data_IF_246017797748
#
_entry.id   IF_246017797748
#
_cell.length_a   1.000
_cell.length_b   1.000
_cell.length_c   1.000
_cell.angle_alpha   90.00
_cell.angle_beta   90.00
_cell.angle_gamma   90.00
#
_symmetry.space_group_name_H-M   'P 1'
#
loop_
_entity.id
_entity.type
_entity.pdbx_description
1 polymer ?
#
# COMPACT_ATOMS: atom_id res chain seq x y z
N UNK A 1 -0.75 18.58 -18.58
CA UNK A 1 -1.87 18.17 -17.87
C UNK A 1 -2.43 16.83 -17.72
N UNK A 2 -2.12 15.73 -17.40
CA UNK A 2 -2.43 14.78 -17.62
C UNK A 2 -3.88 14.31 -16.49
N UNK A 3 -4.77 13.21 -17.12
CA UNK A 3 -5.61 12.72 -16.66
C UNK A 3 -4.98 11.38 -16.54
N UNK A 4 -5.77 10.40 -15.35
CA UNK A 4 -5.36 9.12 -15.22
C UNK A 4 -7.05 9.09 -13.57
N UNK A 5 -7.76 8.63 -14.69
CA UNK A 5 -9.18 8.40 -14.26
C UNK A 5 -9.55 7.11 -13.19
N UNK A 6 -8.57 6.04 -13.46
CA UNK A 6 -8.73 5.14 -12.70
C UNK A 6 -8.10 5.13 -11.00
N UNK A 7 -7.77 6.46 -11.16
CA UNK A 7 -6.21 6.27 -10.01
C UNK A 7 -7.18 6.38 -8.34
N UNK A 8 -8.74 6.93 -8.95
CA UNK A 8 -9.40 7.10 -8.17
C UNK A 8 -9.93 5.56 -6.80
N UNK A 9 -9.71 4.48 -7.30
CA UNK A 9 -10.00 3.32 -7.21
C UNK A 9 -8.77 3.35 -6.26
N UNK A 10 -7.85 3.63 -6.78
CA UNK A 10 -6.15 3.44 -6.03
C UNK A 10 -6.00 3.09 -4.06
N UNK A 11 -6.97 3.67 -3.79
CA UNK A 11 -6.80 3.36 -2.34
C UNK A 11 -7.63 2.34 -1.99
N UNK A 12 -9.00 2.13 -2.82
CA UNK A 12 -9.66 0.30 -2.32
C UNK A 12 -9.02 -0.41 -2.75
N UNK A 13 -7.59 -0.34 -4.06
CA UNK A 13 -7.49 -1.53 -4.55
C UNK A 13 -6.17 -1.94 -3.62
N UNK A 14 -5.65 -0.65 -3.29
CA UNK A 14 -4.60 -1.35 -1.81
C UNK A 14 -5.02 -2.06 -0.70
N UNK A 15 -5.80 -1.36 -0.06
CA UNK A 15 -6.43 -2.02 1.03
C UNK A 15 -7.05 -3.24 0.64
N UNK A 16 -6.92 -4.14 -0.08
CA UNK A 16 -7.70 -5.51 -0.91
C UNK A 16 -6.05 -6.25 -0.73
N UNK A 17 -5.10 -5.57 -1.55
CA UNK A 17 -3.97 -6.60 -2.03
C UNK A 17 -2.99 -6.22 -0.71
N UNK A 18 -2.54 -5.38 -0.72
CA UNK A 18 -1.21 -5.17 0.46
C UNK A 18 -1.40 -5.93 1.60
N UNK A 19 -2.92 -5.93 2.24
CA UNK A 19 -3.08 -6.92 3.02
C UNK A 19 -3.09 -8.13 3.01
N UNK A 20 -3.41 -8.34 1.96
CA UNK A 20 -3.49 -10.03 1.25
C UNK A 20 -2.43 -10.77 1.33
N UNK A 21 -1.49 -9.71 0.92
CA UNK A 21 0.32 -10.16 0.89
C UNK A 21 1.06 -10.13 2.30
N UNK A 22 0.24 -9.07 2.52
CA UNK A 22 0.67 -9.31 4.43
C UNK A 22 0.74 -10.19 4.65
N UNK A 23 -0.71 -10.65 4.49
CA UNK A 23 -1.00 -12.21 5.42
C UNK A 23 -0.39 -13.59 4.92
N UNK A 24 -0.02 -13.35 3.30
CA UNK A 24 0.65 -14.45 3.08
C UNK A 24 2.14 -14.57 3.58
N UNK A 25 2.87 -12.91 3.55
CA UNK A 25 4.32 -12.90 3.75
C UNK A 25 4.37 -13.31 5.76
N UNK A 26 3.32 -12.34 6.35
CA UNK A 26 3.67 -12.48 7.72
C UNK A 26 3.46 -13.98 8.08
N UNK A 27 2.94 -15.13 7.42
CA UNK A 27 2.29 -16.48 7.71
C UNK A 27 3.66 -17.26 8.29
N UNK A 28 4.77 -16.49 8.03
CA UNK A 28 6.06 -17.12 8.36
C UNK A 28 6.84 -17.05 9.81
N UNK A 29 6.20 -15.70 10.02
CA UNK A 29 6.57 -15.36 11.73
C UNK A 29 5.91 -16.36 12.61
N UNK A 30 6.67 -17.37 12.62
CA UNK A 30 5.65 -18.27 13.97
C UNK A 30 6.31 -18.29 15.06
N UNK A 31 7.30 -18.02 14.71
CA UNK A 31 8.08 -18.14 16.41
C UNK A 31 8.99 -19.15 16.37
N UNK A 32 9.11 -19.78 15.67
CA UNK A 32 10.03 -21.24 15.32
C UNK A 32 11.20 -20.60 14.19
N UNK A 33 10.70 -19.76 12.92
CA UNK A 33 11.77 -19.93 12.30
C UNK A 33 11.97 -18.36 12.12
N UNK A 34 10.72 -17.98 12.69
CA UNK A 34 11.33 -16.46 12.45
C UNK A 34 10.60 -15.62 13.08
N UNK A 35 10.83 -14.48 13.95
CA UNK A 35 10.14 -13.42 14.87
C UNK A 35 10.36 -13.24 16.21
N UNK A 36 9.51 -12.93 16.68
CA UNK A 36 8.85 -13.16 17.83
C UNK A 36 8.75 -14.14 18.44
N UNK A 37 9.30 -15.16 20.01
CA UNK A 37 8.91 -15.89 20.34
C UNK A 37 8.49 -15.89 21.48
N UNK A 38 7.03 -16.86 22.51
CA UNK A 38 6.65 -16.31 23.30
C UNK A 38 7.66 -17.06 24.42
N UNK A 39 7.81 -16.68 25.42
CA UNK A 39 8.18 -17.46 26.79
C UNK A 39 7.50 -18.35 27.59
N UNK A 40 8.26 -19.75 27.58
CA UNK A 40 7.70 -20.39 28.17
C UNK A 40 6.44 -21.40 28.06
N UNK A 41 6.67 -21.68 26.08
CA UNK A 41 4.73 -22.08 26.06
C UNK A 41 4.36 -23.50 26.70
N UNK A 42 2.90 -23.83 26.99
CA UNK A 42 2.66 -24.74 27.34
C UNK A 42 2.91 -26.04 26.09
N UNK A 43 2.26 -25.56 25.38
CA UNK A 43 2.55 -26.69 23.99
C UNK A 43 2.73 -26.35 22.54
N UNK A 44 3.06 -26.84 21.48
CA UNK A 44 2.77 -26.20 20.09
C UNK A 44 1.97 -25.00 19.81
N UNK A 45 0.38 -25.19 19.70
CA UNK A 45 -0.52 -24.60 19.54
C UNK A 45 -0.10 -23.55 20.39
N UNK A 46 -0.11 -23.12 22.11
CA UNK A 46 0.01 -22.26 22.52
C UNK A 46 1.79 -21.36 21.90
N UNK A 47 2.58 -22.05 21.77
CA UNK A 47 3.21 -21.45 21.26
C UNK A 47 3.30 -20.28 19.81
N UNK A 48 2.69 -20.97 18.48
CA UNK A 48 1.91 -20.43 17.85
C UNK A 48 0.99 -19.24 18.19
N UNK A 49 0.19 -19.27 19.36
CA UNK A 49 -1.07 -18.73 19.27
C UNK A 49 -0.45 -17.21 19.90
N UNK A 50 0.35 -17.80 21.20
CA UNK A 50 1.45 -16.76 21.81
C UNK A 50 2.22 -15.65 20.91
N UNK A 51 3.17 -16.46 20.42
CA UNK A 51 4.49 -15.85 19.50
C UNK A 51 3.68 -14.90 18.63
N UNK A 52 2.57 -15.30 18.19
CA UNK A 52 1.96 -14.04 16.89
C UNK A 52 1.07 -13.12 18.12
N UNK A 53 0.13 -13.33 18.28
CA UNK A 53 -0.24 -12.11 19.36
C UNK A 53 0.47 -11.52 20.39
N UNK A 54 1.38 -11.83 20.73
CA UNK A 54 2.22 -10.71 21.62
C UNK A 54 3.42 -10.16 20.40
N UNK A 55 3.64 -10.79 18.95
CA UNK A 55 4.56 -10.37 18.37
C UNK A 55 4.01 -9.43 17.64
N UNK A 56 2.68 -9.42 17.39
CA UNK A 56 2.23 -8.35 15.91
C UNK A 56 1.47 -7.54 16.80
N UNK A 57 1.55 -5.93 16.81
CA UNK A 57 1.00 -4.75 16.96
C UNK A 57 -0.62 -4.98 16.52
N UNK A 58 -1.57 -4.60 17.11
CA UNK A 58 -3.06 -4.37 16.39
C UNK A 58 -3.04 -4.47 15.18
N UNK A 59 -2.73 -3.22 14.47
CA UNK A 59 -2.38 -2.72 12.97
C UNK A 59 -2.31 -4.00 12.19
N UNK A 60 -0.93 -4.75 12.50
CA UNK A 60 -0.84 -5.62 11.90
C UNK A 60 -1.67 -6.89 12.08
N UNK A 61 -2.18 -7.10 12.76
CA UNK A 61 -3.34 -8.76 13.25
C UNK A 61 -4.59 -7.82 12.41
N UNK A 62 -4.86 -6.68 12.09
CA UNK A 62 -6.10 -6.24 11.27
C UNK A 62 -5.55 -6.35 10.33
N UNK A 63 -4.68 -6.24 9.75
CA UNK A 63 -4.30 -6.43 7.95
C UNK A 63 -4.28 -8.08 7.91
N UNK A 64 -3.66 -8.78 8.49
CA UNK A 64 -3.76 -10.02 9.08
C UNK A 64 -5.29 -10.59 8.21
N UNK A 65 -6.04 -10.22 9.58
CA UNK A 65 -7.42 -10.67 9.40
C UNK A 65 -8.06 -10.36 8.12
N UNK A 66 -7.89 -9.13 7.49
CA UNK A 66 -7.91 -8.53 6.16
C UNK A 66 -7.53 -9.03 5.20
N UNK A 67 -6.66 -9.34 5.06
CA UNK A 67 -5.57 -10.45 3.82
C UNK A 67 -6.57 -11.48 4.10
N UNK A 68 -6.46 -12.27 5.55
CA UNK A 68 -7.13 -13.41 5.56
C UNK A 68 -8.52 -13.56 4.67
N UNK A 69 -8.91 -12.69 5.13
CA UNK A 69 -10.67 -12.62 4.39
C UNK A 69 -10.71 -12.73 3.13
N UNK A 70 -9.82 -11.60 2.36
CA UNK A 70 -10.00 -11.78 1.44
C UNK A 70 -9.19 -12.94 0.04
N UNK A 71 -8.52 -13.33 0.87
CA UNK A 71 -7.75 -14.34 0.18
C UNK A 71 -9.04 -15.75 0.37
N UNK A 72 -10.18 -15.70 0.89
CA UNK A 72 -10.89 -16.89 1.43
C UNK A 72 -11.51 -17.79 0.37
N UNK A 73 -11.90 -18.48 -0.18
CA UNK A 73 -12.43 -19.10 -1.42
C UNK A 73 -14.44 -18.44 -1.95
N UNK A 74 -14.63 -17.81 -0.66
CA UNK A 74 -15.75 -17.19 -0.66
C UNK A 74 -15.42 -15.56 -1.08
N UNK A 75 -14.50 -15.03 -0.69
CA UNK A 75 -14.07 -13.72 -1.30
C UNK A 75 -13.35 -13.48 -2.33
N UNK A 76 -12.09 -14.48 -3.00
CA UNK A 76 -11.46 -14.35 -3.46
C UNK A 76 -11.69 -13.77 -4.53
N UNK A 77 -12.77 -14.31 -5.69
CA UNK A 77 -13.04 -13.32 -6.77
C UNK A 77 -13.79 -11.93 -6.96
N UNK A 78 -14.57 -11.83 -5.77
CA UNK A 78 -15.59 -10.51 -5.98
C UNK A 78 -14.10 -9.67 -5.31
N UNK A 79 -13.18 -9.85 -4.01
CA UNK A 79 -12.28 -8.60 -3.93
C UNK A 79 -10.74 -8.29 -4.33
N UNK A 80 -10.00 -10.04 -4.26
CA UNK A 80 -8.61 -10.18 -4.59
C UNK A 80 -8.50 -10.41 -5.97
N UNK A 81 -9.69 -10.77 -6.67
CA UNK A 81 -9.41 -10.85 -8.34
C UNK A 81 -9.81 -9.38 -8.98
N UNK A 82 -10.63 -8.62 -8.69
CA UNK A 82 -10.79 -7.34 -8.97
C UNK A 82 -10.17 -6.49 -8.49
N UNK A 83 -9.38 -6.31 -7.47
CA UNK A 83 -8.37 -5.16 -6.87
C UNK A 83 -7.25 -5.44 -7.97
N UNK A 84 -6.86 -6.87 -8.41
CA UNK A 84 -5.69 -7.30 -9.26
C UNK A 84 -6.26 -6.49 -11.05
N UNK A 85 -7.43 -6.78 -11.10
CA UNK A 85 -7.65 -6.01 -12.50
C UNK A 85 -7.45 -4.58 -12.86
N UNK A 86 -8.40 -4.01 -11.34
CA UNK A 86 -8.42 -2.38 -11.51
C UNK A 86 -6.28 -2.13 -10.99
N UNK A 87 -5.51 -2.80 -10.47
CA UNK A 87 -4.50 -2.55 -10.15
C UNK A 87 -3.82 -2.44 -11.77
N UNK A 88 -4.14 -3.24 -12.91
CA UNK A 88 -3.66 -3.74 -14.11
C UNK A 88 -3.84 -2.43 -14.83
N UNK A 89 -5.49 -2.14 -14.68
CA UNK A 89 -6.30 -0.54 -15.69
C UNK A 89 -5.36 0.50 -15.10
N UNK A 90 -5.09 0.55 -13.95
CA UNK A 90 -4.07 2.12 -13.28
C UNK A 90 -2.75 1.80 -13.89
N UNK A 91 -2.39 0.83 -14.03
CA UNK A 91 -0.61 0.43 -14.32
C UNK A 91 -0.66 0.78 -15.83
N UNK A 92 -1.51 0.62 -16.79
CA UNK A 92 -1.82 0.29 -18.19
C UNK A 92 -1.95 2.36 -18.20
N UNK A 93 -2.87 2.60 -17.44
CA UNK A 93 -3.32 4.46 -17.72
C UNK A 93 -1.62 4.94 -17.33
N UNK A 94 -0.74 4.09 -16.34
CA UNK A 94 0.44 4.97 -16.37
C UNK A 94 1.07 4.83 -17.32
N UNK A 95 1.70 3.85 -17.48
CA UNK A 95 2.26 3.34 -19.25
C UNK A 95 2.03 3.92 -20.01
N UNK A 96 0.81 4.27 -20.49
CA UNK A 96 0.11 5.46 -21.35
C UNK A 96 0.71 6.91 -21.58
N UNK A 97 0.42 7.60 -20.41
CA UNK A 97 1.05 8.53 -19.90
C UNK A 97 2.72 8.86 -19.97
N UNK A 98 3.14 7.91 -19.93
CA UNK A 98 5.03 7.88 -19.44
C UNK A 98 5.46 7.73 -20.78
N UNK A 99 4.56 7.15 -22.37
CA UNK A 99 4.93 7.56 -23.63
C UNK A 99 5.34 8.70 -23.49
N UNK A 100 4.49 9.64 -23.45
CA UNK A 100 4.35 11.01 -23.79
C UNK A 100 5.38 11.94 -22.97
N UNK A 101 5.43 11.87 -21.84
CA UNK A 101 6.50 12.42 -20.75
C UNK A 101 7.59 11.40 -19.88
N UNK A 102 8.39 12.22 -19.31
CA UNK A 102 9.26 11.38 -18.87
C UNK A 102 9.14 11.15 -17.01
N UNK A 103 8.18 12.14 -16.62
CA UNK A 103 7.92 12.81 -15.24
C UNK A 103 6.62 12.47 -14.90
N UNK A 104 5.86 12.43 -14.38
CA UNK A 104 4.86 12.36 -13.33
C UNK A 104 4.80 13.54 -12.73
N UNK A 105 4.55 14.60 -12.08
CA UNK A 105 4.69 15.23 -10.85
C UNK A 105 3.35 15.43 -10.07
N UNK A 106 2.81 14.95 -8.57
CA UNK A 106 1.60 15.29 -8.59
C UNK A 106 1.87 15.50 -6.57
N UNK A 107 0.36 16.16 -5.56
CA UNK A 107 0.61 16.44 -4.82
C UNK A 107 0.79 14.99 -3.80
N UNK A 108 1.52 14.28 -2.77
CA UNK A 108 1.79 12.89 -2.55
C UNK A 108 0.78 12.85 -1.27
N UNK A 109 0.08 14.28 -1.08
CA UNK A 109 -0.90 13.61 0.43
C UNK A 109 -2.13 14.88 0.22
N UNK A 110 -3.15 14.57 0.10
CA UNK A 110 -4.20 15.43 -0.02
C UNK A 110 -4.51 16.84 0.96
N UNK A 111 -3.77 17.05 2.01
CA UNK A 111 -3.71 17.60 3.40
C UNK A 111 -2.47 18.06 3.76
N UNK A 112 -2.70 19.14 4.64
CA UNK A 112 -1.47 19.46 5.48
C UNK A 112 -1.37 18.21 6.43
N UNK A 113 0.54 19.08 6.54
CA UNK A 113 0.99 17.63 7.89
C UNK A 113 -0.55 17.97 9.46
N UNK A 114 -0.53 17.05 10.11
CA UNK A 114 -1.88 16.71 10.87
C UNK A 114 -1.04 17.17 12.27
N UNK A 115 -1.42 17.46 13.42
CA UNK A 115 -1.56 17.73 14.74
C UNK A 115 -0.37 16.60 15.39
N UNK A 116 0.74 16.55 15.90
CA UNK A 116 1.25 15.45 16.59
C UNK A 116 0.47 14.96 17.86
N UNK A 117 0.04 14.49 17.88
CA UNK A 117 -0.96 13.36 19.37
C UNK A 117 -2.59 13.42 18.86
N UNK A 118 -3.03 13.87 17.82
CA UNK A 118 -4.31 14.40 17.38
C UNK A 118 -5.12 12.86 17.63
N UNK A 119 -5.83 12.20 18.51
CA UNK A 119 -6.33 11.13 18.26
C UNK A 119 -8.37 11.25 18.06
N UNK A 120 -8.48 12.60 17.60
CA UNK A 120 -9.65 12.87 17.15
C UNK A 120 -10.06 12.34 15.70
N UNK A 121 -8.72 11.68 14.92
CA UNK A 121 -9.22 10.81 13.91
C UNK A 121 -9.90 9.59 13.45
N UNK A 122 -10.98 9.62 12.66
CA UNK A 122 -10.93 7.93 12.79
C UNK A 122 -10.02 7.29 12.03
N UNK A 123 -10.43 5.83 12.04
CA UNK A 123 -9.08 4.88 11.44
C UNK A 123 -9.76 5.14 9.83
N UNK A 124 -10.26 5.64 9.41
CA UNK A 124 -11.15 5.65 7.75
C UNK A 124 -10.58 6.62 8.01
N UNK A 125 -10.27 7.91 8.25
CA UNK A 125 -9.82 9.45 8.25
C UNK A 125 -8.61 9.39 7.65
N UNK A 126 -7.64 7.96 8.82
CA UNK A 126 -6.06 8.07 8.60
C UNK A 126 -5.88 7.78 7.39
N UNK A 127 -6.84 6.24 6.75
CA UNK A 127 -6.36 5.50 5.60
C UNK A 127 -7.04 6.42 4.43
N UNK A 128 -7.57 7.46 4.23
CA UNK A 128 -8.00 8.09 3.32
C UNK A 128 -6.91 9.22 3.19
N UNK A 129 -6.11 9.49 3.97
CA UNK A 129 -4.91 10.64 4.20
C UNK A 129 -3.77 9.52 3.05
N UNK A 130 -3.53 8.33 2.87
CA UNK A 130 -2.90 7.94 2.02
C UNK A 130 -3.22 7.63 0.70
N UNK A 131 -4.14 8.63 0.26
CA UNK A 131 -4.97 8.56 -1.02
C UNK A 131 -3.88 8.62 -2.44
N UNK A 132 -2.84 8.81 -1.97
CA UNK A 132 -2.07 9.61 -3.11
C UNK A 132 -1.16 8.37 -3.48
N UNK A 133 -0.08 7.66 -2.14
CA UNK A 133 0.87 6.91 -1.74
C UNK A 133 0.80 5.62 -2.97
N UNK A 134 -0.83 4.91 -2.28
CA UNK A 134 -0.43 4.18 -3.18
C UNK A 134 -0.49 3.35 -4.48
N UNK A 135 -0.40 4.45 -5.17
CA UNK A 135 -0.82 4.71 -7.03
C UNK A 135 0.79 3.95 -7.23
N UNK A 136 1.95 5.03 -6.27
CA UNK A 136 3.28 4.62 -7.03
C UNK A 136 3.83 3.06 -6.85
N UNK A 137 3.20 2.49 -5.48
CA UNK A 137 3.53 1.31 -4.90
C UNK A 137 2.84 0.24 -5.78
N UNK A 138 1.88 0.28 -6.09
CA UNK A 138 1.20 -0.81 -6.69
C UNK A 138 1.28 -0.84 -8.22
N UNK A 139 1.70 0.23 -8.75
CA UNK A 139 2.10 -0.12 -10.10
C UNK A 139 3.40 -0.37 -10.49
N UNK A 140 3.96 -0.13 -10.07
CA UNK A 140 5.31 0.29 -10.86
C UNK A 140 6.43 -1.48 -10.04
N UNK A 141 6.69 -2.24 -11.69
CA UNK A 141 7.26 -3.44 -10.97
C UNK A 141 8.73 -3.28 -10.77
N UNK A 142 9.25 -2.26 -10.34
CA UNK A 142 10.60 -1.99 -9.56
C UNK A 142 10.10 -0.33 -9.30
N UNK A 143 10.51 0.28 -8.08
CA UNK A 143 10.41 1.72 -8.33
C UNK A 143 11.79 1.97 -9.16
N UNK A 144 11.41 3.19 -10.17
CA UNK A 144 12.05 3.85 -10.62
C UNK A 144 12.45 4.83 -9.13
N UNK A 145 13.63 4.94 -8.98
CA UNK A 145 13.67 5.65 -7.41
C UNK A 145 13.46 6.77 -7.60
N UNK A 146 12.25 7.16 -6.91
CA UNK A 146 11.48 8.42 -6.28
C UNK A 146 12.58 8.86 -5.32
N UNK A 147 13.35 9.86 -6.53
CA UNK A 147 14.43 11.03 -5.20
C UNK A 147 13.45 12.12 -5.09
N UNK A 148 13.28 12.04 -3.68
CA UNK A 148 12.71 12.79 -2.87
C UNK A 148 13.88 14.19 -3.52
N UNK A 149 12.80 14.97 -4.05
CA UNK A 149 13.35 16.31 -5.00
C UNK A 149 14.35 17.13 -3.76
N UNK A 150 15.71 16.87 -3.90
CA UNK A 150 16.37 17.60 -3.18
C UNK A 150 17.29 18.63 -4.39
N UNK A 151 16.88 19.82 -3.66
CA UNK A 151 17.20 21.21 -4.56
C UNK A 151 18.43 21.29 -5.01
N UNK A 152 19.27 20.31 -6.14
CA UNK A 152 20.47 20.88 -6.75
C UNK A 152 20.55 19.99 -7.75
N UNK A 153 20.39 20.73 -9.03
CA UNK A 153 21.34 20.34 -10.24
C UNK A 153 21.05 19.38 -11.07
N UNK A 154 20.64 19.61 -12.28
CA UNK A 154 20.66 18.99 -13.64
C UNK A 154 19.58 18.55 -13.91
N UNK A 155 18.73 19.40 -14.19
CA UNK A 155 17.39 18.39 -15.36
C UNK A 155 18.28 18.75 -16.43
N UNK A 156 18.32 17.80 -17.35
CA UNK A 156 18.83 18.12 -18.99
C UNK A 156 17.41 18.69 -19.36
N UNK A 157 17.98 19.89 -19.98
CA UNK A 157 16.88 20.73 -20.62
C UNK A 157 15.58 19.87 -21.83
N UNK A 158 15.91 18.80 -21.76
CA UNK A 158 14.44 18.10 -22.59
C UNK A 158 13.67 17.12 -22.07
N UNK A 159 13.47 17.04 -20.48
CA UNK A 159 12.17 16.90 -19.93
C UNK A 159 11.35 17.07 -19.53
N UNK A 160 10.41 15.93 -20.60
CA UNK A 160 8.41 16.84 -20.25
C UNK A 160 8.48 16.62 -19.18
N UNK A 161 8.03 17.19 -18.67
CA UNK A 161 7.34 17.23 -16.98
C UNK A 161 5.83 17.49 -16.84
N UNK A 162 4.97 16.49 -16.69
CA UNK A 162 3.60 16.89 -16.81
C UNK A 162 3.16 16.75 -15.32
N UNK A 163 2.47 18.27 -14.73
CA UNK A 163 2.15 18.43 -13.39
C UNK A 163 0.54 17.68 -13.60
N UNK A 164 0.03 16.86 -12.30
CA UNK A 164 -0.94 16.33 -12.18
C UNK A 164 -1.63 17.79 -11.04
N UNK A 165 -2.71 18.05 -11.85
CA UNK A 165 -3.88 19.03 -11.05
C UNK A 165 -4.94 17.70 -10.48
N UNK A 166 -5.13 17.81 -9.42
CA UNK A 166 -6.74 17.15 -8.93
C UNK A 166 -7.67 18.72 -8.87
N UNK A 167 -8.83 18.15 -9.12
CA UNK A 167 -10.00 18.99 -9.66
C UNK A 167 -10.82 18.24 -8.34
#
# INVERSE_FOLDING_TARGET
DVSLPSTDLGVSTYYVIAPAEASANLSRYDGVRYGYRCDSPSDLQDLYLRSRTEGFGDEVKRRILIGTFTLSAASYDQYFMKAQQVRRLIAEEYQSVLKDVDVIAGPSAPNTAFVLNDDSKSITDMYMEDCLEPDADLYLPSPPLIRPWTSTSSIKRRSRMCIRTFR
#
